data_IF_355283482810
#
_entry.id   IF_355283482810
#
_cell.length_a   1.000
_cell.length_b   1.000
_cell.length_c   1.000
_cell.angle_alpha   90.00
_cell.angle_beta   90.00
_cell.angle_gamma   90.00
#
_symmetry.space_group_name_H-M   'P 1'
#
loop_
_entity.id
_entity.type
_entity.pdbx_description
1 polymer ?
#
# COMPACT_ATOMS: atom_id res chain seq x y z
N UNK A 1 -24.16 12.96 -0.61
CA UNK A 1 -23.98 12.01 0.17
C UNK A 1 -22.82 10.76 -0.17
N UNK A 2 -21.41 11.77 -1.08
CA UNK A 2 -20.14 10.96 -1.13
C UNK A 2 -18.98 10.99 0.20
N UNK A 3 -19.55 11.93 0.95
CA UNK A 3 -18.86 12.22 2.01
C UNK A 3 -18.72 11.59 3.19
N UNK A 4 -19.83 10.31 3.11
CA UNK A 4 -19.87 9.53 3.87
C UNK A 4 -19.37 8.34 4.14
N UNK A 5 -19.45 7.78 2.38
CA UNK A 5 -19.32 7.14 2.26
C UNK A 5 -17.42 7.05 1.86
N UNK A 6 -17.08 8.23 2.09
CA UNK A 6 -15.13 8.59 1.58
C UNK A 6 -15.16 8.15 3.11
N UNK A 7 -15.77 8.61 4.13
CA UNK A 7 -15.11 8.29 6.26
C UNK A 7 -15.16 6.98 6.60
N UNK A 8 -16.33 6.73 5.71
CA UNK A 8 -16.19 4.41 6.24
C UNK A 8 -15.27 4.24 5.56
N UNK A 9 -14.95 3.99 4.57
CA UNK A 9 -13.57 3.78 3.58
C UNK A 9 -12.45 4.25 4.89
N UNK A 10 -12.54 5.68 4.99
CA UNK A 10 -10.85 6.05 5.90
C UNK A 10 -10.74 5.47 7.00
N UNK A 11 -12.02 5.13 7.65
CA UNK A 11 -12.34 4.58 9.34
C UNK A 11 -11.41 3.13 8.95
N UNK A 12 -12.63 2.47 8.30
CA UNK A 12 -12.53 1.22 7.68
C UNK A 12 -10.93 0.82 7.14
N UNK A 13 -10.05 1.55 6.55
CA UNK A 13 -8.59 1.55 6.29
C UNK A 13 -7.61 1.47 7.15
N UNK A 14 -8.40 2.23 8.40
CA UNK A 14 -7.55 2.41 9.56
C UNK A 14 -7.50 1.27 10.50
N UNK A 15 -8.71 0.90 10.30
CA UNK A 15 -8.84 -0.62 10.97
C UNK A 15 -8.29 -1.94 11.05
N UNK A 16 -8.50 -2.07 9.29
CA UNK A 16 -7.61 -2.78 8.55
C UNK A 16 -5.78 -2.80 8.55
N UNK A 17 -5.71 -1.83 8.83
CA UNK A 17 -3.96 -1.45 8.81
C UNK A 17 -3.50 -1.87 7.63
N UNK A 18 -3.68 -2.18 6.34
CA UNK A 18 -3.74 -2.29 5.16
C UNK A 18 -3.65 -1.03 4.00
N UNK A 19 -2.45 -0.93 3.94
CA UNK A 19 -2.88 0.18 3.11
C UNK A 19 -3.77 0.10 1.43
N UNK A 20 -4.32 0.22 0.60
CA UNK A 20 -5.08 0.15 -0.23
C UNK A 20 -3.55 0.96 -1.49
N UNK A 21 -3.89 -0.12 -2.55
CA UNK A 21 -2.36 0.41 -3.48
C UNK A 21 -2.60 2.14 -3.90
N UNK A 22 -4.05 2.66 -3.98
CA UNK A 22 -4.12 4.06 -4.08
C UNK A 22 -3.83 4.64 -2.95
N UNK A 23 -3.38 4.79 -1.93
CA UNK A 23 -3.18 5.51 -0.89
C UNK A 23 -1.53 5.06 -0.75
N UNK A 24 -1.06 3.85 -1.28
CA UNK A 24 0.78 3.94 -1.54
C UNK A 24 1.02 4.77 -2.37
N UNK A 25 -0.02 4.68 -3.74
CA UNK A 25 0.56 6.12 -4.95
C UNK A 25 0.49 6.94 -4.33
N UNK A 26 -0.75 7.69 -3.62
CA UNK A 26 -0.71 9.22 -3.46
C UNK A 26 0.27 9.54 -2.41
N UNK A 27 0.79 8.21 -1.46
CA UNK A 27 1.84 8.72 -0.74
C UNK A 27 3.34 9.14 -1.62
N UNK A 28 3.42 7.99 -2.74
CA UNK A 28 4.96 8.25 -3.21
C UNK A 28 4.92 9.64 -4.01
N UNK A 29 3.98 10.05 -4.81
CA UNK A 29 3.04 11.32 -5.62
C UNK A 29 3.92 12.31 -4.16
N UNK A 30 2.97 12.21 -3.18
CA UNK A 30 3.77 13.11 -2.20
C UNK A 30 4.84 13.51 -1.43
N UNK A 31 5.40 12.41 -1.48
CA UNK A 31 6.89 12.51 -1.08
C UNK A 31 7.73 11.98 -1.76
N UNK A 32 7.48 11.23 -2.54
CA UNK A 32 9.00 10.86 -3.89
C UNK A 32 8.28 10.69 -5.11
N UNK A 33 8.32 11.90 -5.39
CA UNK A 33 7.58 12.23 -6.82
C UNK A 33 8.93 11.89 -7.99
N UNK A 34 10.00 11.69 -7.74
CA UNK A 34 10.39 11.37 -8.19
C UNK A 34 10.95 9.78 -8.77
N UNK A 35 10.61 9.12 -7.90
CA UNK A 35 10.83 7.26 -7.40
C UNK A 35 9.65 6.97 -8.58
N UNK A 36 9.58 5.81 -9.23
CA UNK A 36 8.56 5.42 -10.03
C UNK A 36 7.79 4.21 -9.18
N UNK A 37 6.31 4.63 -9.05
CA UNK A 37 5.57 3.76 -8.34
C UNK A 37 5.59 2.65 -8.48
N UNK A 38 5.91 1.51 -7.96
CA UNK A 38 5.37 -0.20 -7.87
C UNK A 38 4.26 -0.54 -8.41
N UNK A 39 4.04 -1.39 -9.50
CA UNK A 39 3.05 -2.07 -10.03
C UNK A 39 2.32 -2.41 -9.02
N UNK A 40 0.71 -2.62 -8.79
CA UNK A 40 -0.56 -3.48 -7.82
C UNK A 40 0.16 -4.35 -7.56
N UNK A 41 0.69 -6.04 -8.77
CA UNK A 41 0.85 -7.34 -8.39
C UNK A 41 2.26 -6.66 -7.66
N UNK A 42 3.44 -6.12 -8.32
CA UNK A 42 4.78 -5.73 -7.34
C UNK A 42 4.55 -5.32 -5.83
N UNK A 43 3.63 -4.75 -5.62
CA UNK A 43 3.04 -3.80 -4.20
C UNK A 43 2.08 -5.19 -3.39
N UNK A 44 1.18 -5.59 -3.63
CA UNK A 44 0.36 -6.74 -3.14
C UNK A 44 1.68 -8.05 -3.09
N UNK A 45 2.81 -8.61 -3.82
CA UNK A 45 3.56 -9.30 -3.73
C UNK A 45 4.75 -8.39 -2.40
N UNK A 46 5.15 -7.71 -2.61
CA UNK A 46 6.07 -7.36 -1.15
C UNK A 46 5.50 -7.29 0.07
N UNK A 47 3.98 -6.59 -0.16
CA UNK A 47 3.46 -6.76 1.00
C UNK A 47 2.95 -8.21 1.85
N UNK A 48 2.63 -9.16 0.56
CA UNK A 48 2.46 -10.78 0.96
C UNK A 48 3.89 -11.47 1.86
N UNK A 49 5.11 -10.97 0.74
CA UNK A 49 6.42 -10.85 1.05
C UNK A 49 6.94 -10.38 2.97
N UNK A 50 6.30 -9.39 3.28
CA UNK A 50 6.42 -8.84 4.65
C UNK A 50 5.83 -9.10 5.97
N UNK A 51 4.76 -9.87 5.22
CA UNK A 51 3.96 -10.52 6.32
C UNK A 51 3.66 -11.98 6.50
N UNK A 52 3.91 -12.38 5.49
CA UNK A 52 4.13 -14.02 5.35
C UNK A 52 5.35 -14.41 4.64
N UNK A 53 6.75 -13.74 4.56
CA UNK A 53 8.14 -14.07 3.95
C UNK A 53 8.61 -14.56 4.92
N UNK A 54 8.38 -15.15 6.05
CA UNK A 54 8.97 -15.49 7.26
C UNK A 54 9.84 -16.51 6.55
N UNK A 55 11.00 -16.17 6.81
CA UNK A 55 12.32 -16.51 6.19
C UNK A 55 12.77 -15.97 4.01
N UNK A 56 13.24 -14.83 4.13
CA UNK A 56 14.34 -14.95 3.16
C UNK A 56 13.67 -13.95 1.95
N UNK A 57 12.48 -12.85 2.33
CA UNK A 57 11.69 -12.26 1.40
C UNK A 57 12.85 -10.69 0.62
N UNK A 58 13.88 -11.12 0.68
CA UNK A 58 15.17 -9.62 0.54
C UNK A 58 16.27 -9.80 0.11
N UNK A 59 16.69 -11.48 -0.74
CA UNK A 59 18.01 -10.89 -1.28
C UNK A 59 17.86 -10.59 -2.87
N UNK A 60 18.11 -9.27 -3.16
CA UNK A 60 18.70 -8.73 -4.58
C UNK A 60 20.06 -8.31 -3.53
N UNK A 61 20.67 -9.37 -4.27
CA UNK A 61 22.55 -9.19 -4.53
C UNK A 61 22.65 -7.74 -5.06
#
# INVERSE_FOLDING_TARGET
>A
MKALADTLRRTARLMVGVPDYEDYCRHMQAHHPELPVMDHTTFFRNRQEARYGGKNGGRCC
#
